data_IF_348976269354
#
_entry.id   IF_348976269354
#
_cell.length_a   1.000
_cell.length_b   1.000
_cell.length_c   1.000
_cell.angle_alpha   90.00
_cell.angle_beta   90.00
_cell.angle_gamma   90.00
#
_symmetry.space_group_name_H-M   'P 1'
#
loop_
_entity.id
_entity.type
_entity.pdbx_description
1 polymer ?
#
# COMPACT_ATOMS: atom_id res chain seq x y z
N UNK A 1 8.57 12.05 -10.37
CA UNK A 1 7.28 11.33 -10.74
C UNK A 1 6.10 12.62 -10.68
N UNK A 2 5.09 12.06 -11.17
CA UNK A 2 3.86 13.08 -11.92
C UNK A 2 2.92 12.32 -10.78
N UNK A 3 1.79 13.30 -10.27
CA UNK A 3 0.59 12.89 -9.39
C UNK A 3 -0.30 14.03 -10.11
N UNK A 4 -1.95 12.91 -10.07
CA UNK A 4 -2.81 13.79 -10.07
C UNK A 4 -4.09 13.29 -8.98
N UNK A 5 -4.76 14.04 -8.68
CA UNK A 5 -5.50 13.96 -7.85
C UNK A 5 -7.01 13.51 -8.75
N UNK A 6 -8.01 12.16 -8.71
CA UNK A 6 -8.70 11.40 -9.44
C UNK A 6 -9.77 11.22 -8.59
N UNK A 7 -10.80 11.63 -9.33
CA UNK A 7 -11.73 11.19 -8.24
C UNK A 7 -12.90 10.05 -8.97
N UNK A 8 -12.99 9.01 -8.52
CA UNK A 8 -13.48 7.16 -8.95
C UNK A 8 -14.67 7.25 -8.47
N UNK A 9 -15.87 7.39 -9.46
CA UNK A 9 -17.42 7.07 -9.48
C UNK A 9 -17.41 5.69 -8.86
N UNK A 10 -18.05 5.04 -7.66
CA UNK A 10 -18.42 3.93 -7.34
C UNK A 10 -19.83 3.55 -8.42
N UNK A 11 -19.48 2.19 -9.16
CA UNK A 11 -20.90 1.83 -9.85
C UNK A 11 -21.69 1.12 -8.75
N UNK A 12 -22.70 1.17 -8.87
CA UNK A 12 -24.09 0.35 -8.24
C UNK A 12 -24.13 -0.13 -7.48
N UNK A 13 -22.97 -1.10 -7.73
CA UNK A 13 -23.34 -2.51 -7.02
C UNK A 13 -22.46 -2.74 -5.30
N UNK A 14 -21.98 -2.03 -5.17
CA UNK A 14 -21.18 -2.06 -4.19
C UNK A 14 -21.83 -1.19 -2.40
N UNK A 15 -21.57 -1.79 -1.72
CA UNK A 15 -22.51 -1.60 -0.44
C UNK A 15 -21.53 -0.84 0.26
N UNK A 16 -20.35 0.06 -0.83
CA UNK A 16 -19.38 0.97 -0.56
C UNK A 16 -20.46 2.74 -0.05
N UNK A 17 -20.90 3.70 0.85
CA UNK A 17 -21.47 4.47 1.44
C UNK A 17 -21.09 5.47 0.79
N UNK A 18 -20.53 5.16 0.48
CA UNK A 18 -19.47 6.57 -0.87
C UNK A 18 -19.17 6.26 -1.99
N UNK A 19 -20.25 7.29 -2.66
CA UNK A 19 -20.74 7.10 -4.08
C UNK A 19 -19.23 7.88 -4.82
N UNK A 20 -18.40 8.88 -4.55
CA UNK A 20 -17.43 9.16 -5.08
C UNK A 20 -16.37 9.62 -3.89
N UNK A 21 -14.91 8.58 -4.65
CA UNK A 21 -13.93 8.81 -3.87
C UNK A 21 -12.04 9.45 -4.84
N UNK A 22 -12.17 10.13 -3.59
CA UNK A 22 -10.64 10.88 -4.22
C UNK A 22 -9.02 9.96 -4.11
N UNK A 23 -8.66 9.89 -5.11
CA UNK A 23 -7.45 9.27 -4.96
C UNK A 23 -6.41 9.88 -5.80
N UNK A 24 -4.59 9.74 -5.57
CA UNK A 24 -4.25 10.02 -6.05
C UNK A 24 -3.47 9.22 -7.32
N UNK A 25 -3.39 9.35 -8.63
CA UNK A 25 -2.98 8.82 -9.97
C UNK A 25 -1.46 8.97 -9.59
N UNK A 26 -0.10 7.91 -9.33
CA UNK A 26 0.98 8.34 -9.46
C UNK A 26 1.61 7.71 -10.68
N UNK A 27 2.37 8.10 -11.74
CA UNK A 27 3.03 7.81 -13.01
C UNK A 27 4.53 8.20 -12.56
N UNK A 28 5.12 7.51 -13.66
CA UNK A 28 6.57 8.02 -13.63
C UNK A 28 6.97 8.76 -15.48
N UNK A 29 8.12 9.98 -15.69
CA UNK A 29 8.37 10.42 -16.94
C UNK A 29 9.35 9.62 -16.80
N UNK A 30 9.57 9.23 -18.45
CA UNK A 30 11.05 9.58 -19.37
C UNK A 30 11.74 10.15 -19.17
N UNK A 31 13.28 10.10 -19.35
CA UNK A 31 14.30 11.30 -18.71
C UNK A 31 14.36 11.81 -17.03
N UNK A 32 12.61 12.05 -16.51
CA UNK A 32 12.84 12.82 -15.45
C UNK A 32 13.44 11.95 -14.12
N UNK A 33 12.69 10.74 -14.25
CA UNK A 33 12.30 9.64 -13.08
C UNK A 33 13.66 8.11 -13.73
N UNK A 34 14.18 8.01 -14.20
CA UNK A 34 15.07 6.94 -14.37
C UNK A 34 15.95 7.16 -13.61
N UNK A 35 16.58 8.31 -13.06
CA UNK A 35 17.60 7.91 -11.68
C UNK A 35 16.96 7.81 -11.06
N UNK A 36 16.14 8.15 -10.49
CA UNK A 36 15.14 7.65 -9.24
C UNK A 36 14.96 6.23 -9.30
N UNK A 37 14.41 5.85 -10.92
CA UNK A 37 13.95 4.15 -10.64
C UNK A 37 15.09 3.25 -10.49
N UNK A 38 16.40 3.93 -11.37
CA UNK A 38 17.74 3.14 -10.85
C UNK A 38 18.18 2.81 -9.41
N UNK A 39 17.80 4.20 -8.71
CA UNK A 39 18.23 3.64 -7.25
C UNK A 39 17.27 3.00 -6.48
N UNK A 40 16.04 3.31 -7.24
CA UNK A 40 14.99 1.91 -6.20
C UNK A 40 15.13 0.91 -6.17
N UNK A 41 15.27 0.24 -8.14
CA UNK A 41 15.82 -0.71 -8.11
C UNK A 41 17.15 -1.33 -7.13
N UNK A 42 18.08 -0.57 -7.69
CA UNK A 42 19.20 -1.08 -6.97
C UNK A 42 19.10 -1.30 -5.43
N UNK A 43 18.39 -0.77 -4.47
CA UNK A 43 17.59 -0.39 -3.17
C UNK A 43 17.09 -1.73 -3.28
N UNK A 44 16.27 -2.06 -3.96
CA UNK A 44 15.20 -3.51 -3.89
C UNK A 44 16.58 -4.84 -4.16
N UNK A 45 17.08 -4.76 -5.09
CA UNK A 45 17.79 -5.50 -5.03
C UNK A 45 18.86 -6.16 -3.54
N UNK A 46 19.47 -5.03 -3.30
CA UNK A 46 20.11 -5.42 -1.82
C UNK A 46 19.28 -5.50 -0.50
N UNK A 47 18.40 -4.65 -0.49
CA UNK A 47 17.17 -5.56 0.66
C UNK A 47 16.70 -7.03 0.33
N UNK A 48 16.60 -7.44 -1.02
CA UNK A 48 15.83 -8.64 -0.87
C UNK A 48 16.67 -9.76 -0.93
N UNK A 49 18.16 -9.54 -0.56
CA UNK A 49 19.04 -10.31 -0.23
C UNK A 49 18.92 -10.82 1.44
N UNK A 50 18.06 -9.70 2.16
CA UNK A 50 17.99 -9.74 3.43
C UNK A 50 16.53 -10.24 4.13
N UNK A 51 15.37 -10.23 3.35
CA UNK A 51 14.23 -10.69 3.71
C UNK A 51 13.98 -11.73 4.03
N UNK A 52 13.54 -12.46 4.72
CA UNK A 52 13.08 -13.90 4.68
C UNK A 52 11.81 -14.79 4.28
N UNK A 53 12.85 -14.94 3.32
CA UNK A 53 12.02 -15.90 2.17
C UNK A 53 10.40 -16.40 2.30
N UNK A 54 10.47 -17.17 3.78
CA UNK A 54 8.74 -17.49 4.07
C UNK A 54 7.73 -16.41 4.60
N UNK A 55 8.56 -15.01 4.26
CA UNK A 55 7.69 -13.93 4.82
C UNK A 55 6.52 -14.11 6.34
N UNK A 56 5.79 -13.67 6.75
CA UNK A 56 4.70 -13.08 7.77
C UNK A 56 3.63 -14.82 7.21
N UNK A 57 3.98 -15.51 7.95
CA UNK A 57 3.18 -17.02 7.84
C UNK A 57 3.20 -17.47 6.82
N UNK A 58 3.80 -17.54 5.85
CA UNK A 58 3.84 -18.65 4.49
C UNK A 58 4.60 -19.72 4.71
N UNK A 59 3.76 -20.89 4.86
CA UNK A 59 4.26 -22.26 4.48
C UNK A 59 5.11 -22.06 3.22
N UNK A 60 4.89 -21.89 2.34
CA UNK A 60 5.64 -21.78 1.05
C UNK A 60 6.65 -20.46 0.82
N UNK A 61 7.61 -20.78 0.86
CA UNK A 61 8.76 -20.05 0.74
C UNK A 61 8.86 -19.07 -0.79
N UNK A 62 8.47 -17.63 -0.87
CA UNK A 62 8.66 -17.03 -2.10
C UNK A 62 10.15 -17.64 -2.75
N UNK A 63 9.76 -17.09 -4.11
CA UNK A 63 10.87 -17.37 -5.10
C UNK A 63 11.63 -15.96 -5.24
N UNK A 64 13.08 -16.08 -5.26
CA UNK A 64 13.96 -14.81 -5.45
C UNK A 64 13.72 -13.85 -6.16
N UNK A 65 13.24 -14.21 -7.48
CA UNK A 65 12.60 -13.01 -8.67
C UNK A 65 11.13 -12.23 -7.88
N UNK A 66 10.39 -12.77 -6.87
CA UNK A 66 9.16 -12.67 -6.44
C UNK A 66 9.21 -11.62 -5.34
N UNK A 67 10.81 -12.01 -4.03
CA UNK A 67 10.85 -11.48 -3.16
C UNK A 67 11.66 -10.03 -3.66
N UNK A 68 12.55 -9.49 -4.68
CA UNK A 68 12.31 -8.46 -5.49
C UNK A 68 11.86 -7.75 -5.98
N UNK A 69 10.58 -8.19 -6.90
CA UNK A 69 9.31 -7.14 -6.99
C UNK A 69 8.35 -6.94 -5.79
N UNK A 70 8.51 -7.46 -4.69
CA UNK A 70 7.39 -7.23 -3.61
C UNK A 70 8.26 -5.93 -3.30
N UNK A 71 9.37 -6.41 -2.93
CA UNK A 71 10.29 -4.92 -2.18
C UNK A 71 10.77 -4.19 -2.90
N UNK A 72 10.47 -3.68 -4.12
CA UNK A 72 10.48 -2.84 -5.42
C UNK A 72 9.26 -1.89 -5.19
N UNK A 73 8.37 -2.68 -5.28
CA UNK A 73 6.95 -2.27 -5.31
C UNK A 73 6.96 -1.61 -3.70
N UNK A 74 7.20 -2.04 -2.70
CA UNK A 74 7.01 -1.60 -1.16
C UNK A 74 7.80 -0.19 -1.39
N UNK A 75 8.98 -0.35 -1.40
CA UNK A 75 10.02 0.85 -2.34
C UNK A 75 9.05 2.27 -2.81
N UNK A 76 9.02 1.81 -4.08
CA UNK A 76 8.29 2.66 -4.66
C UNK A 76 7.24 3.07 -4.10
N UNK A 77 6.27 2.51 -3.26
CA UNK A 77 5.34 2.63 -2.68
C UNK A 77 5.13 3.99 -1.96
N UNK A 78 6.34 3.24 -0.53
CA UNK A 78 6.84 4.45 0.30
C UNK A 78 7.53 5.79 -0.19
N UNK A 79 8.36 5.47 -0.96
CA UNK A 79 8.62 6.96 -1.80
C UNK A 79 7.49 7.61 -2.24
N UNK A 80 6.77 7.21 -2.95
CA UNK A 80 5.47 8.21 -3.78
C UNK A 80 4.12 8.49 -2.63
N UNK A 81 4.30 7.77 -1.23
CA UNK A 81 3.81 8.22 -0.72
C UNK A 81 4.17 9.48 0.17
N UNK A 82 5.24 9.60 0.55
CA UNK A 82 6.40 10.23 1.08
C UNK A 82 6.47 11.88 0.14
N UNK A 83 6.62 11.55 -1.37
CA UNK A 83 6.78 12.69 -2.33
C UNK A 83 4.95 13.02 -2.27
N UNK A 84 4.41 12.47 -2.63
CA UNK A 84 2.74 12.91 -2.87
C UNK A 84 2.41 13.77 -1.86
N UNK A 85 2.67 13.34 -0.39
CA UNK A 85 1.58 13.99 0.85
C UNK A 85 2.52 15.12 1.01
N UNK A 86 3.98 14.68 0.97
CA UNK A 86 4.85 16.37 0.98
C UNK A 86 4.30 17.34 0.73
N UNK A 87 4.26 17.15 -0.66
CA UNK A 87 3.50 18.22 -1.91
C UNK A 87 2.12 18.72 -1.52
N UNK A 88 1.26 17.77 -1.04
CA UNK A 88 -0.26 18.48 -0.96
C UNK A 88 0.12 18.78 0.33
N UNK A 89 0.74 18.75 1.18
CA UNK A 89 1.30 19.68 2.47
C UNK A 89 1.86 20.68 2.48
N UNK A 90 2.78 21.05 1.56
CA UNK A 90 2.99 21.78 1.16
C UNK A 90 4.62 22.35 2.13
N UNK A 91 4.83 21.03 2.59
CA UNK A 91 6.33 20.79 3.66
C UNK A 91 6.56 19.67 3.68
N UNK A 92 7.74 19.52 3.97
CA UNK A 92 9.11 18.15 4.58
C UNK A 92 8.58 17.32 5.33
N UNK A 93 7.12 16.93 5.44
CA UNK A 93 6.44 16.73 6.72
C UNK A 93 6.81 14.75 7.17
N UNK A 94 6.57 14.18 5.85
CA UNK A 94 7.06 12.51 5.65
C UNK A 94 8.52 12.66 5.38
N UNK A 95 8.84 11.52 6.15
CA UNK A 95 10.59 10.66 5.76
C UNK A 95 10.43 9.72 5.31
N UNK A 96 11.06 9.09 4.49
CA UNK A 96 10.88 7.50 4.49
C UNK A 96 12.71 6.79 5.46
N UNK A 97 12.09 5.45 6.05
CA UNK A 97 13.10 5.09 6.92
C UNK A 97 13.42 3.83 5.68
N UNK A 98 15.01 4.38 5.92
CA UNK A 98 15.79 2.72 5.27
C UNK A 98 16.36 1.74 6.26
N UNK A 99 15.05 1.54 6.83
CA UNK A 99 15.46 0.05 8.05
C UNK A 99 16.47 -1.03 7.05
N UNK A 100 16.74 -1.61 7.66
CA UNK A 100 17.63 -3.02 7.67
C UNK A 100 16.84 -3.88 8.13
N UNK A 101 15.78 -3.87 9.39
CA UNK A 101 15.65 -5.01 10.12
C UNK A 101 14.04 -5.06 9.58
N UNK A 102 13.74 -6.04 9.21
CA UNK A 102 12.34 -6.95 8.70
C UNK A 102 11.44 -6.88 9.80
N UNK A 103 11.87 -7.07 11.33
CA UNK A 103 10.95 -7.30 11.97
C UNK A 103 10.06 -5.75 12.69
N UNK A 104 11.07 -5.03 12.80
CA UNK A 104 10.38 -3.77 13.15
C UNK A 104 10.66 -2.62 12.40
N UNK A 105 10.35 -2.88 11.28
CA UNK A 105 10.68 -1.73 10.45
C UNK A 105 9.43 -0.74 10.18
N UNK A 106 9.66 0.02 10.35
CA UNK A 106 8.77 2.03 10.12
C UNK A 106 9.09 1.81 8.79
N UNK A 107 7.84 2.02 7.80
CA UNK A 107 8.16 2.64 6.72
C UNK A 107 8.33 4.27 6.63
N UNK A 108 7.58 4.48 7.49
CA UNK A 108 7.53 6.06 7.23
C UNK A 108 7.46 6.87 8.95
N UNK A 109 8.30 8.00 8.71
CA UNK A 109 7.79 8.63 10.16
C UNK A 109 7.98 9.52 9.91
N UNK A 110 7.06 10.47 10.67
CA UNK A 110 6.75 12.19 10.31
C UNK A 110 7.42 13.07 11.33
N UNK A 111 7.68 14.27 11.19
CA UNK A 111 8.41 15.11 11.81
C UNK A 111 8.29 15.28 13.27
N UNK A 112 6.74 14.92 13.80
CA UNK A 112 5.93 14.67 14.56
C UNK A 112 5.94 13.41 15.23
N UNK A 113 7.28 12.74 14.65
CA UNK A 113 7.43 11.21 15.14
C UNK A 113 5.92 10.71 15.13
N UNK A 114 4.66 10.48 14.38
CA UNK A 114 4.08 9.23 14.25
C UNK A 114 4.94 8.55 12.99
N UNK A 115 4.24 6.99 13.25
CA UNK A 115 5.01 6.25 12.70
C UNK A 115 3.78 5.35 11.87
N UNK A 116 3.96 5.70 10.31
CA UNK A 116 3.39 5.23 9.16
C UNK A 116 3.51 3.95 8.35
N UNK A 117 2.44 3.05 8.55
CA UNK A 117 2.86 1.49 7.79
C UNK A 117 1.99 1.86 6.05
N UNK A 118 3.04 1.53 4.96
CA UNK A 118 2.35 1.66 3.60
C UNK A 118 1.91 0.94 3.19
N UNK A 119 0.80 0.04 2.88
CA UNK A 119 0.68 -1.35 2.93
C UNK A 119 -0.13 -1.49 0.93
N UNK A 120 1.05 -1.76 0.11
CA UNK A 120 0.81 -1.93 -1.29
C UNK A 120 0.33 -3.44 -1.64
N UNK A 121 -0.64 -3.47 -2.63
CA UNK A 121 -0.79 -4.49 -3.35
C UNK A 121 -1.05 -4.56 -5.03
N UNK A 122 -0.84 -5.42 -5.88
CA UNK A 122 -1.64 -5.31 -6.89
C UNK A 122 -2.67 -6.90 -6.86
N UNK A 123 -3.43 -6.76 -8.45
CA UNK A 123 -3.86 -7.59 -8.91
C UNK A 123 -3.07 -9.07 -8.35
N UNK A 124 -4.10 -9.86 -7.61
CA UNK A 124 -3.59 -11.29 -7.43
C UNK A 124 -4.81 -12.04 -7.96
N UNK A 125 -4.56 -13.25 -9.27
CA UNK A 125 -5.26 -14.18 -9.03
C UNK A 125 -6.49 -13.73 -9.61
N UNK A 126 -6.60 -12.70 -10.35
CA UNK A 126 -7.82 -12.58 -10.90
C UNK A 126 -8.87 -11.03 -9.81
N UNK A 127 -8.11 -11.45 -8.48
CA UNK A 127 -8.76 -10.32 -7.63
C UNK A 127 -8.56 -8.93 -8.88
N UNK A 128 -9.51 -8.49 -9.09
CA UNK A 128 -9.21 -7.05 -9.53
C UNK A 128 -9.96 -6.20 -8.16
N UNK A 129 -9.64 -4.84 -8.21
CA UNK A 129 -10.03 -3.47 -7.51
C UNK A 129 -11.20 -3.20 -8.06
N UNK A 130 -12.17 -3.26 -7.08
CA UNK A 130 -13.29 -2.55 -7.24
C UNK A 130 -13.74 -1.49 -7.91
N UNK A 131 -12.55 -0.29 -7.61
CA UNK A 131 -12.60 0.83 -8.12
C UNK A 131 -12.24 1.06 -9.69
N UNK A 132 -11.65 0.03 -9.87
CA UNK A 132 -10.77 0.15 -11.53
C UNK A 132 -11.26 -1.37 -12.18
N UNK A 133 -12.29 -2.08 -11.63
CA UNK A 133 -12.51 -3.07 -12.25
C UNK A 133 -14.04 -3.26 -13.61
N UNK A 134 -13.69 -3.50 -14.31
CA UNK A 134 -14.56 -3.21 -15.75
C UNK A 134 -15.58 -4.71 -15.20
N UNK A 135 -14.88 -5.50 -14.92
CA UNK A 135 -15.86 -7.14 -14.44
C UNK A 135 -16.91 -7.10 -13.46
N UNK A 136 -17.93 -7.00 -14.01
CA UNK A 136 -18.73 -6.69 -12.54
C UNK A 136 -19.06 -8.11 -11.68
N UNK A 137 -18.74 -9.40 -12.15
CA UNK A 137 -19.08 -10.57 -11.41
C UNK A 137 -18.07 -10.70 -10.11
N UNK A 138 -16.78 -10.65 -9.94
CA UNK A 138 -15.96 -10.80 -9.80
C UNK A 138 -15.30 -9.67 -8.47
N UNK A 139 -16.02 -8.68 -8.54
CA UNK A 139 -15.09 -7.47 -7.63
C UNK A 139 -15.28 -7.67 -6.12
N UNK A 140 -13.96 -7.73 -5.56
CA UNK A 140 -13.42 -7.90 -4.42
C UNK A 140 -13.22 -5.85 -3.52
N UNK A 141 -13.72 -6.07 -2.52
CA UNK A 141 -13.84 -4.39 -2.00
C UNK A 141 -12.31 -4.35 -1.16
N UNK A 142 -11.85 -2.98 -1.73
CA UNK A 142 -10.41 -3.15 -2.07
C UNK A 142 -10.56 -2.13 -0.10
N UNK A 143 -9.74 -2.53 0.82
CA UNK A 143 -9.60 -2.70 1.79
C UNK A 143 -8.50 -1.75 2.10
N UNK A 144 -8.48 -0.82 3.52
CA UNK A 144 -7.37 -0.49 3.80
C UNK A 144 -6.88 -1.62 4.64
N UNK A 145 -5.64 -2.15 4.60
CA UNK A 145 -4.74 -3.06 5.48
C UNK A 145 -4.26 -2.44 6.51
N UNK A 146 -5.34 -2.61 8.04
CA UNK A 146 -4.40 -2.65 9.08
C UNK A 146 -3.49 -3.85 9.74
N UNK A 147 -3.34 -3.75 10.77
CA UNK A 147 -1.88 -4.83 11.33
C UNK A 147 -2.57 -5.85 11.21
N UNK A 148 -1.46 -6.73 11.27
CA UNK A 148 -1.64 -8.02 11.95
C UNK A 148 -2.31 -8.64 13.44
N UNK A 149 -3.38 -9.52 12.97
CA UNK A 149 -3.96 -10.25 14.62
C UNK A 149 -2.64 -11.36 15.30
N UNK A 150 -1.66 -11.92 14.19
CA UNK A 150 -1.10 -12.57 14.67
C UNK A 150 0.27 -12.15 15.46
N UNK A 151 1.11 -12.81 16.55
CA UNK A 151 2.06 -12.65 16.99
C UNK A 151 3.37 -12.03 16.25
N UNK A 152 3.20 -12.29 14.96
CA UNK A 152 4.07 -11.66 13.82
C UNK A 152 5.03 -10.73 13.79
N UNK A 153 3.61 -9.88 13.81
CA UNK A 153 4.75 -8.35 14.06
C UNK A 153 4.02 -7.59 15.10
N UNK A 154 4.17 -7.92 16.43
CA UNK A 154 3.22 -7.01 17.60
C UNK A 154 3.51 -5.30 17.54
N UNK A 155 4.87 -5.36 17.31
CA UNK A 155 4.98 -3.85 17.04
C UNK A 155 4.17 -2.75 16.18
N UNK A 156 3.78 -3.67 15.10
CA UNK A 156 2.61 -2.98 13.65
C UNK A 156 1.34 -2.47 14.29
N UNK A 157 0.86 -3.07 15.45
CA UNK A 157 -0.36 -2.84 16.05
C UNK A 157 -0.44 -1.46 16.55
N UNK A 158 0.98 -0.67 16.27
CA UNK A 158 1.29 0.84 17.09
C UNK A 158 1.34 1.77 16.08
N UNK A 159 1.27 1.76 14.79
CA UNK A 159 1.40 2.54 13.78
C UNK A 159 -0.12 3.32 13.85
N UNK A 160 0.63 4.96 13.74
CA UNK A 160 -0.28 5.84 13.91
C UNK A 160 -1.20 6.03 12.44
N UNK A 161 -0.58 5.40 11.63
CA UNK A 161 -1.51 5.43 10.20
C UNK A 161 -1.31 4.34 9.26
N UNK A 162 -1.77 3.76 8.61
CA UNK A 162 -2.15 2.98 7.34
C UNK A 162 -2.21 3.61 6.24
N UNK A 163 -1.33 3.64 5.36
CA UNK A 163 -1.71 4.23 4.39
C UNK A 163 -1.89 2.94 3.20
N UNK A 164 -2.59 3.30 2.34
CA UNK A 164 -2.76 2.26 1.22
C UNK A 164 -2.83 2.29 -0.56
N UNK A 165 -1.92 1.65 -0.88
CA UNK A 165 -1.60 1.74 -2.04
C UNK A 165 -1.86 0.83 -2.99
N UNK A 166 -2.58 0.77 -4.81
CA UNK A 166 -2.60 -0.17 -5.39
C UNK A 166 -2.55 0.06 -6.84
N UNK A 167 -2.11 -1.22 -7.18
CA UNK A 167 -1.31 -1.47 -8.56
C UNK A 167 -2.73 -1.57 -9.38
N UNK A 168 -3.04 -1.55 -9.99
CA UNK A 168 -4.08 -1.82 -11.13
C UNK A 168 -3.46 -3.17 -12.10
N UNK A 169 -2.85 -4.03 -12.02
CA UNK A 169 -2.32 -5.12 -12.44
C UNK A 169 -1.59 -5.68 -11.40
N UNK A 170 -1.67 -7.02 -12.17
CA UNK A 170 -0.37 -8.19 -11.56
C UNK A 170 1.31 -7.80 -11.93
N UNK A 171 1.49 -6.80 -10.65
CA UNK A 171 3.01 -6.64 -10.79
C UNK A 171 4.12 -7.78 -10.85
N UNK A 172 4.11 -8.83 -10.26
CA UNK A 172 4.68 -10.17 -10.70
C UNK A 172 5.32 -10.66 -12.10
N UNK A 173 4.15 -10.02 -12.79
CA UNK A 173 4.63 -9.94 -14.44
C UNK A 173 5.80 -8.61 -14.72
N UNK A 174 5.98 -8.09 -14.28
CA UNK A 174 6.87 -6.83 -14.46
C UNK A 174 8.47 -7.57 -14.44
N UNK A 175 9.24 -7.05 -15.30
CA UNK A 175 10.62 -6.71 -15.41
C UNK A 175 10.97 -5.78 -14.19
N UNK A 176 12.21 -6.08 -13.29
CA UNK A 176 12.85 -4.86 -12.69
C UNK A 176 13.70 -4.31 -13.56
N UNK A 177 12.93 -3.51 -14.79
CA UNK A 177 13.84 -2.41 -15.45
C UNK A 177 13.29 -1.25 -15.34
N UNK A 178 14.05 -0.36 -15.32
CA UNK A 178 13.45 1.13 -15.83
C UNK A 178 12.26 1.56 -16.74
N UNK A 179 12.31 0.47 -18.03
CA UNK A 179 11.52 0.57 -19.25
C UNK A 179 10.23 0.32 -18.76
N UNK A 180 10.36 -0.75 -17.82
CA UNK A 180 8.67 -1.37 -17.43
C UNK A 180 8.24 -0.61 -16.11
N UNK A 181 9.19 0.10 -15.61
CA UNK A 181 8.63 1.00 -14.30
C UNK A 181 7.79 2.25 -15.19
N UNK A 182 8.90 2.77 -15.92
CA UNK A 182 8.33 3.96 -16.78
C UNK A 182 6.78 3.97 -17.33
N UNK A 183 6.05 2.90 -17.89
CA UNK A 183 4.98 2.83 -18.24
C UNK A 183 4.04 2.43 -17.35
N UNK A 184 4.19 2.75 -15.72
CA UNK A 184 3.62 1.93 -14.83
C UNK A 184 2.80 3.08 -14.56
N UNK A 185 1.32 3.18 -13.82
CA UNK A 185 0.52 3.57 -13.14
C UNK A 185 0.11 3.02 -12.09
N UNK A 186 0.15 3.27 -11.27
CA UNK A 186 -0.60 2.91 -9.18
C UNK A 186 -1.34 4.49 -8.63
N UNK A 187 -2.03 3.82 -7.86
CA UNK A 187 -2.72 4.69 -7.20
C UNK A 187 -2.83 4.39 -5.59
N UNK A 188 -2.10 5.81 -4.88
CA UNK A 188 -2.89 6.13 -3.16
C UNK A 188 -4.02 6.44 -3.34
N UNK A 189 -4.72 5.69 -2.31
CA UNK A 189 -5.95 5.70 -1.90
C UNK A 189 -6.63 6.47 -0.76
N UNK A 190 -5.36 6.72 -0.08
CA UNK A 190 -5.41 7.14 1.26
C UNK A 190 -5.74 6.28 2.36
N UNK A 191 -6.15 6.11 3.50
CA UNK A 191 -5.89 5.23 4.46
C UNK A 191 -6.87 5.52 6.00
N UNK A 192 -6.07 4.93 6.84
CA UNK A 192 -6.94 4.78 8.06
C UNK A 192 -6.37 4.96 9.31
N UNK A 193 -6.43 5.50 10.60
CA UNK A 193 -5.58 5.78 11.70
C UNK A 193 -5.92 4.45 12.46
N UNK A 194 -4.94 4.61 13.50
CA UNK A 194 -5.01 4.01 14.66
C UNK A 194 -6.22 3.81 15.61
N UNK A 195 -6.91 5.01 16.01
CA UNK A 195 -8.05 4.91 16.34
C UNK A 195 -9.31 4.13 15.20
N UNK A 196 -9.37 4.78 14.01
CA UNK A 196 -10.27 3.78 13.58
C UNK A 196 -9.88 2.29 13.26
N UNK A 197 -8.29 2.06 13.22
CA UNK A 197 -8.03 0.23 13.43
C UNK A 197 -8.54 -0.15 14.86
N UNK A 198 -8.98 0.18 15.63
CA UNK A 198 -9.27 0.00 16.99
C UNK A 198 -11.36 0.23 17.54
N UNK A 199 -11.82 1.13 16.50
CA UNK A 199 -13.14 1.32 16.23
C UNK A 199 -13.26 -0.46 15.70
N UNK A 200 -14.41 -0.58 16.98
CA UNK A 200 -15.19 -2.07 16.09
C UNK A 200 -16.43 -2.04 15.42
N UNK A 201 -16.84 -0.61 15.12
CA UNK A 201 -17.66 -0.68 14.31
C UNK A 201 -16.82 -0.01 12.81
N UNK A 202 -15.95 0.08 12.86
CA UNK A 202 -15.40 0.53 11.57
C UNK A 202 -14.07 -0.67 11.14
N UNK A 203 -13.55 -1.41 11.48
CA UNK A 203 -12.65 -2.83 11.41
C UNK A 203 -13.78 -4.03 11.46
N UNK A 204 -13.20 -4.68 10.28
CA UNK A 204 -13.29 -6.12 10.58
C UNK A 204 -12.07 -7.01 10.43
N UNK A 205 -12.02 -8.39 10.78
CA UNK A 205 -11.03 -9.55 10.82
C UNK A 205 -11.10 -9.80 9.15
N UNK A 206 -10.01 -10.02 8.51
CA UNK A 206 -10.00 -10.47 7.14
C UNK A 206 -8.78 -11.27 7.31
N UNK A 207 -9.52 -12.96 6.58
CA UNK A 207 -8.07 -14.01 6.23
C UNK A 207 -7.41 -13.38 4.58
N UNK A 208 -6.36 -13.55 4.44
CA UNK A 208 -5.54 -13.63 3.57
C UNK A 208 -5.53 -14.14 2.77
N UNK A 209 -6.17 -15.29 2.23
CA UNK A 209 -5.78 -16.47 1.45
C UNK A 209 -5.28 -15.98 0.00
N UNK A 210 -4.32 -17.19 0.14
CA UNK A 210 -3.33 -17.06 -0.70
C UNK A 210 -4.12 -17.95 -2.50
N UNK A 211 -4.33 -17.39 -2.96
CA UNK A 211 -4.79 -17.80 -4.31
C UNK A 211 -4.30 -19.09 -4.83
N UNK A 212 -4.49 -20.09 -5.07
CA UNK A 212 -4.17 -21.33 -5.44
C UNK A 212 -3.52 -22.24 -4.44
N UNK A 213 -3.42 -21.63 -3.39
CA UNK A 213 -3.21 -22.60 -1.68
C UNK A 213 -4.05 -22.93 -1.57
N UNK A 214 -4.08 -24.65 -1.08
CA UNK A 214 -4.76 -25.13 -0.63
C UNK A 214 -4.72 -25.42 0.82
N UNK A 215 -3.54 -24.69 1.44
CA UNK A 215 -3.35 -24.43 2.46
C UNK A 215 -3.78 -22.71 2.90
N UNK A 216 -4.50 -23.00 3.79
CA UNK A 216 -5.39 -21.18 3.91
C UNK A 216 -4.26 -21.24 5.05
N UNK A 217 -3.70 -19.99 4.26
CA UNK A 217 -2.98 -19.11 5.47
C UNK A 217 -3.13 -18.41 6.17
N UNK A 218 -2.95 -18.35 7.70
CA UNK A 218 -3.64 -18.20 9.21
C UNK A 218 -3.43 -16.66 9.26
N UNK A 219 -3.21 -16.15 7.77
CA UNK A 219 -2.69 -14.24 8.50
C UNK A 219 -3.73 -13.68 8.54
N UNK A 220 -4.35 -13.61 9.66
CA UNK A 220 -5.91 -12.44 9.73
C UNK A 220 -4.89 -10.89 10.23
N UNK A 221 -5.53 -10.33 9.17
CA UNK A 221 -5.94 -8.59 9.19
C UNK A 221 -7.14 -7.60 9.80
N UNK A 222 -6.70 -6.67 10.57
CA UNK A 222 -7.94 -5.91 10.86
C UNK A 222 -7.63 -5.08 9.48
N UNK A 223 -9.32 -4.91 8.84
CA UNK A 223 -9.13 -4.59 7.83
C UNK A 223 -10.37 -3.24 8.04
N UNK A 224 -10.28 -1.95 7.34
CA UNK A 224 -11.63 -1.42 7.50
C UNK A 224 -11.76 -1.45 5.56
N UNK A 225 -12.91 -0.65 5.35
CA UNK A 225 -13.46 -0.76 3.62
C UNK A 225 -13.05 0.46 3.55
N UNK A 226 -12.52 0.51 1.98
CA UNK A 226 -12.09 2.06 1.54
C UNK A 226 -13.51 2.93 1.72
N UNK A 227 -14.22 2.73 1.81
CA UNK A 227 -15.47 4.00 1.62
C UNK A 227 -15.89 4.35 3.16
N UNK A 228 -15.23 3.46 3.93
CA UNK A 228 -14.94 4.15 5.57
C UNK A 228 -13.86 4.83 6.09
N UNK A 229 -12.81 4.18 5.33
CA UNK A 229 -11.57 4.59 5.36
C UNK A 229 -11.62 6.33 4.68
N UNK A 230 -10.41 7.34 5.16
CA UNK A 230 -10.11 8.62 5.00
C UNK A 230 -9.87 8.64 3.08
N UNK A 231 -10.35 9.10 2.41
CA UNK A 231 -9.85 9.01 0.86
C UNK A 231 -8.76 10.31 1.21
N UNK A 232 -7.82 10.58 -0.43
CA UNK A 232 -6.87 11.04 0.09
C UNK A 232 -6.95 12.79 0.73
N UNK A 233 -7.79 13.34 0.20
CA UNK A 233 -8.66 15.23 0.83
C UNK A 233 -8.70 15.28 2.39
N UNK A 234 -9.10 13.95 2.60
CA UNK A 234 -9.64 13.75 3.97
C UNK A 234 -8.69 13.31 5.12
N UNK A 235 -7.92 12.20 3.82
CA UNK A 235 -6.24 12.19 5.01
C UNK A 235 -5.54 13.37 5.09
N UNK A 236 -5.34 14.33 4.32
CA UNK A 236 -4.67 15.65 3.92
C UNK A 236 -5.04 16.76 5.31
N UNK A 237 -6.36 16.69 5.10
CA UNK A 237 -6.97 17.61 5.92
C UNK A 237 -6.96 16.85 7.43
N UNK A 238 -6.73 15.62 7.64
CA UNK A 238 -6.90 15.38 9.04
C UNK A 238 -5.16 15.14 9.83
N UNK A 239 -4.23 15.49 8.42
CA UNK A 239 -2.78 15.27 8.89
C UNK A 239 -2.49 16.99 9.36
N UNK A 240 -3.25 18.07 8.62
CA UNK A 240 -3.63 19.18 8.67
C UNK A 240 -3.82 19.50 10.71
N UNK A 241 -4.90 19.17 10.15
CA UNK A 241 -5.74 19.45 11.44
C UNK A 241 -5.26 18.68 13.30
N UNK A 242 -4.57 17.67 12.87
CA UNK A 242 -4.07 16.32 13.94
C UNK A 242 -2.50 16.33 14.19
N UNK A 243 -1.82 16.74 13.27
CA UNK A 243 -0.73 16.41 13.44
C UNK A 243 0.56 17.31 13.10
N UNK A 244 0.03 18.49 11.79
CA UNK A 244 0.63 19.85 12.35
C UNK A 244 0.51 21.30 12.93
#
# INVERSE_FOLDING_TARGET
>A
MNFEIININNTQKFSIERKTFACVKVSFEKNKDEEFLNKVILEAQETSTKVNKKGANTSIARIEGQILIDNLMGIISECACVWVINNLLECDFLKRNCSTSSIDQIDITSITNKNIEVRSSGVRNGIEFALFCKNKDNIQYIDVLGPYINSYKKAEAERDLYLRVVYPFDYREIECTVESLLGMSFYITGGATKEMMNDPTLYYIKDMKTPGSRIAQNTQYKVIPIGKSYEIKELICFIKNNWL
#
